data_IF_631651965564
#
_entry.id   IF_631651965564
#
_cell.length_a   1.000
_cell.length_b   1.000
_cell.length_c   1.000
_cell.angle_alpha   90.00
_cell.angle_beta   90.00
_cell.angle_gamma   90.00
#
_symmetry.space_group_name_H-M   'P 1'
#
loop_
_entity.id
_entity.type
_entity.pdbx_description
1 polymer ?
#
# COMPACT_ATOMS: atom_id res chain seq x y z
N UNK A 1 21.27 8.42 -24.98
CA UNK A 1 20.56 7.04 -24.63
C UNK A 1 19.41 7.82 -23.55
N UNK A 2 18.08 8.10 -24.29
CA UNK A 2 17.64 8.00 -23.28
C UNK A 2 17.07 7.54 -22.28
N UNK A 3 17.64 8.49 -20.72
CA UNK A 3 17.11 6.97 -19.88
C UNK A 3 15.90 7.65 -19.54
N UNK A 4 14.78 6.20 -20.08
CA UNK A 4 13.21 5.99 -19.83
C UNK A 4 13.17 6.09 -18.30
N UNK A 5 12.77 7.16 -17.19
CA UNK A 5 12.69 7.42 -16.25
C UNK A 5 11.67 6.86 -15.74
N UNK A 6 11.55 5.35 -14.93
CA UNK A 6 10.55 4.75 -14.81
C UNK A 6 9.40 5.69 -13.56
N UNK A 7 10.10 6.61 -12.92
CA UNK A 7 8.93 7.36 -11.84
C UNK A 7 8.21 8.52 -12.67
N UNK A 8 9.02 8.98 -13.77
CA UNK A 8 8.30 9.99 -14.72
C UNK A 8 7.56 9.54 -15.45
N UNK A 9 7.06 8.07 -15.77
CA UNK A 9 6.37 7.04 -16.96
C UNK A 9 4.92 6.90 -15.32
N UNK A 10 5.14 6.86 -14.53
CA UNK A 10 3.86 6.59 -13.01
C UNK A 10 3.38 8.01 -13.39
N UNK A 11 1.75 7.71 -14.14
CA UNK A 11 0.42 8.99 -14.02
C UNK A 11 -0.53 8.51 -13.53
N UNK A 12 -0.96 9.32 -12.55
CA UNK A 12 -1.93 10.05 -11.87
C UNK A 12 -3.17 9.34 -12.98
N UNK A 13 -4.73 8.90 -12.25
CA UNK A 13 -5.59 8.65 -13.26
C UNK A 13 -6.81 8.25 -12.75
N UNK A 14 -8.13 8.74 -13.09
CA UNK A 14 -8.90 8.09 -13.19
C UNK A 14 -9.63 6.97 -13.67
N UNK A 15 -9.67 5.78 -13.07
CA UNK A 15 -10.03 4.22 -13.49
C UNK A 15 -11.32 3.96 -13.28
N UNK A 16 -12.11 3.48 -14.49
CA UNK A 16 -13.45 3.67 -14.10
C UNK A 16 -13.51 2.25 -14.15
N UNK A 17 -14.73 1.35 -13.38
CA UNK A 17 -14.30 -0.05 -13.27
C UNK A 17 -15.43 -0.55 -15.05
N UNK A 18 -14.78 -1.46 -15.71
CA UNK A 18 -15.41 -1.89 -16.77
C UNK A 18 -14.65 -1.16 -17.63
N UNK A 19 -13.95 -0.35 -17.78
CA UNK A 19 -13.00 0.60 -18.26
C UNK A 19 -11.39 0.81 -18.33
N UNK A 20 -11.41 -0.25 -17.50
CA UNK A 20 -9.78 -0.07 -17.20
C UNK A 20 -8.14 0.15 -18.19
N UNK A 21 -8.66 -0.42 -19.19
CA UNK A 21 -7.77 -0.36 -20.73
C UNK A 21 -7.88 1.36 -21.09
N UNK A 22 -8.56 2.17 -20.84
CA UNK A 22 -8.91 3.61 -21.14
C UNK A 22 -8.82 4.53 -20.04
N UNK A 23 -7.90 4.58 -19.08
CA UNK A 23 -8.09 5.40 -18.03
C UNK A 23 -8.16 6.98 -18.44
N UNK A 24 -8.75 8.31 -17.48
CA UNK A 24 -8.74 8.92 -17.78
C UNK A 24 -7.46 10.31 -16.97
N UNK A 25 -5.97 10.11 -17.73
CA UNK A 25 -4.97 11.02 -17.31
C UNK A 25 -5.57 11.73 -16.37
N UNK A 26 -5.27 12.25 -14.92
CA UNK A 26 -5.37 13.50 -14.19
C UNK A 26 -3.81 13.94 -14.57
N UNK A 27 -4.13 15.50 -14.58
CA UNK A 27 -2.82 16.24 -14.38
C UNK A 27 -2.02 16.00 -13.38
N UNK A 28 -0.49 16.13 -13.38
CA UNK A 28 0.60 15.19 -12.40
C UNK A 28 0.48 16.61 -11.38
N UNK A 29 0.77 17.80 -11.59
CA UNK A 29 0.77 18.82 -10.59
C UNK A 29 -0.28 19.50 -10.14
N UNK A 30 -1.67 19.06 -10.52
CA UNK A 30 -2.68 19.74 -10.05
C UNK A 30 -4.02 18.29 -10.22
N UNK A 31 -4.07 17.62 -9.40
CA UNK A 31 -5.09 16.04 -9.56
C UNK A 31 -6.96 16.95 -9.48
N UNK A 32 -7.20 17.75 -9.29
CA UNK A 32 -8.26 18.96 -9.09
C UNK A 32 -8.35 18.98 -10.90
N UNK A 33 -7.35 18.80 -11.66
CA UNK A 33 -7.70 18.80 -13.24
C UNK A 33 -7.36 17.78 -13.63
N UNK A 34 -7.94 17.33 -15.30
CA UNK A 34 -7.59 16.68 -16.38
C UNK A 34 -6.25 16.80 -16.72
N UNK A 35 -5.71 15.55 -17.46
CA UNK A 35 -4.45 16.06 -18.42
C UNK A 35 -4.44 17.12 -19.30
N UNK A 36 -5.84 16.55 -20.28
CA UNK A 36 -6.37 17.20 -21.30
C UNK A 36 -6.96 18.87 -21.03
N UNK A 37 -7.48 19.55 -19.74
CA UNK A 37 -7.81 20.59 -19.07
C UNK A 37 -9.07 20.25 -18.47
N UNK A 38 -9.83 21.33 -18.09
CA UNK A 38 -10.97 20.95 -17.44
C UNK A 38 -10.90 20.39 -15.88
N UNK A 39 -11.92 20.42 -15.30
CA UNK A 39 -12.10 19.58 -13.66
C UNK A 39 -12.10 18.44 -13.54
N UNK A 40 -11.05 17.99 -12.89
CA UNK A 40 -11.88 16.34 -12.32
C UNK A 40 -12.88 16.35 -10.98
N UNK A 41 -13.08 14.87 -11.53
CA UNK A 41 -13.98 14.84 -10.33
C UNK A 41 -13.73 13.16 -9.46
N UNK A 42 -12.97 13.94 -8.36
CA UNK A 42 -12.36 12.96 -7.50
C UNK A 42 -13.40 12.11 -6.41
N UNK A 43 -14.31 12.67 -6.57
CA UNK A 43 -15.53 11.88 -5.30
C UNK A 43 -16.14 10.56 -6.02
N UNK A 44 -15.74 10.13 -7.47
CA UNK A 44 -16.39 8.87 -7.14
C UNK A 44 -16.99 8.77 -8.40
N UNK A 45 -17.83 9.54 -8.42
CA UNK A 45 -18.54 9.87 -9.90
C UNK A 45 -17.84 9.47 -10.89
N UNK A 46 -16.81 10.11 -11.01
CA UNK A 46 -16.03 9.56 -12.61
C UNK A 46 -14.65 8.58 -12.51
N UNK A 47 -15.26 7.37 -11.57
CA UNK A 47 -14.00 6.62 -11.37
C UNK A 47 -13.01 6.52 -10.12
N UNK A 48 -12.19 5.76 -9.78
CA UNK A 48 -11.27 6.14 -9.09
C UNK A 48 -9.86 7.00 -9.63
N UNK A 49 -9.75 7.31 -8.30
CA UNK A 49 -8.26 8.22 -8.28
C UNK A 49 -6.83 6.67 -8.12
N UNK A 50 -6.45 6.58 -9.29
CA UNK A 50 -5.22 5.60 -8.83
C UNK A 50 -4.14 6.26 -9.60
N UNK A 51 -2.79 5.82 -9.24
CA UNK A 51 -1.41 5.73 -9.46
C UNK A 51 -1.28 4.52 -11.01
N UNK A 52 -1.38 4.94 -12.20
CA UNK A 52 -1.33 4.05 -12.86
C UNK A 52 0.62 3.70 -13.06
N UNK A 53 1.00 2.39 -13.29
CA UNK A 53 2.38 2.08 -13.10
C UNK A 53 2.88 1.11 -14.15
N UNK A 54 3.42 1.44 -14.98
CA UNK A 54 3.94 0.84 -16.47
C UNK A 54 4.75 -0.29 -15.89
N UNK A 55 4.40 -1.29 -16.74
CA UNK A 55 5.53 -2.30 -16.44
C UNK A 55 6.91 -2.27 -16.70
N UNK A 56 7.83 -3.12 -16.24
CA UNK A 56 9.06 -2.50 -15.79
C UNK A 56 9.82 -3.78 -15.45
N UNK A 57 11.38 -3.89 -15.98
CA UNK A 57 12.08 -4.55 -16.04
C UNK A 57 13.15 -4.11 -14.64
N UNK A 58 13.69 -5.71 -13.92
CA UNK A 58 14.28 -5.15 -13.03
C UNK A 58 15.49 -5.93 -12.42
N UNK A 59 16.53 -6.02 -11.67
CA UNK A 59 17.65 -7.23 -11.72
C UNK A 59 17.72 -6.54 -10.31
N UNK A 60 17.98 -7.67 -9.42
CA UNK A 60 18.68 -7.83 -7.82
C UNK A 60 19.98 -8.51 -8.08
N UNK A 61 20.26 -8.16 -6.97
CA UNK A 61 21.86 -8.35 -6.97
C UNK A 61 22.01 -7.95 -5.33
N UNK A 62 23.14 -9.41 -4.45
CA UNK A 62 23.65 -8.55 -3.30
C UNK A 62 24.88 -8.66 -3.29
N UNK A 63 25.62 -7.99 -2.36
CA UNK A 63 27.14 -7.99 -2.41
C UNK A 63 28.01 -7.77 -1.07
N UNK A 64 28.49 -8.88 -0.16
CA UNK A 64 28.86 -7.78 1.07
C UNK A 64 27.69 -7.54 2.32
N UNK A 65 27.00 -6.37 1.94
CA UNK A 65 26.04 -5.92 2.90
C UNK A 65 24.97 -4.80 2.33
N UNK A 66 25.92 -4.80 0.72
CA UNK A 66 24.59 -3.77 0.11
C UNK A 66 23.75 -5.22 -1.06
N UNK A 67 22.44 -4.23 -1.05
CA UNK A 67 21.14 -4.37 -1.88
C UNK A 67 21.42 -3.55 -3.16
N UNK A 68 21.37 -4.08 -4.59
CA UNK A 68 21.44 -3.82 -5.16
C UNK A 68 20.07 -3.92 -6.24
N UNK A 69 19.46 -2.85 -6.45
CA UNK A 69 17.94 -3.32 -7.29
C UNK A 69 18.61 -2.08 -8.45
N UNK A 70 17.75 -2.20 -9.47
CA UNK A 70 18.24 -1.90 -10.97
C UNK A 70 16.81 -1.89 -11.60
N UNK A 71 16.28 -1.23 -12.28
CA UNK A 71 14.49 -0.91 -12.90
C UNK A 71 14.83 -0.05 -14.08
N UNK A 72 14.20 -0.99 -15.18
CA UNK A 72 13.89 -0.02 -16.42
C UNK A 72 12.82 -0.91 -17.11
N UNK A 73 12.29 0.58 -18.04
CA UNK A 73 11.23 0.37 -18.96
C UNK A 73 11.12 -0.99 -19.98
N UNK A 74 12.13 -0.69 -20.07
CA UNK A 74 13.29 -1.91 -21.47
C UNK A 74 13.90 -3.16 -20.59
N UNK A 75 13.80 -4.06 -21.70
CA UNK A 75 15.01 -5.27 -20.89
C UNK A 75 16.32 -4.82 -20.65
N UNK A 76 16.96 -5.48 -19.86
CA UNK A 76 18.39 -5.00 -20.26
C UNK A 76 19.02 -6.30 -19.57
N UNK A 77 20.20 -6.98 -19.89
CA UNK A 77 20.93 -8.21 -19.24
C UNK A 77 21.18 -8.46 -18.14
N UNK A 78 20.38 -9.36 -17.49
CA UNK A 78 20.17 -9.94 -16.58
C UNK A 78 18.86 -9.65 -15.88
N UNK A 79 17.94 -8.88 -16.52
CA UNK A 79 16.65 -8.07 -16.15
C UNK A 79 15.43 -9.50 -16.63
N UNK A 80 14.50 -9.23 -15.30
CA UNK A 80 13.50 -10.51 -15.50
C UNK A 80 11.93 -8.99 -15.59
N UNK A 81 10.46 -9.31 -16.14
CA UNK A 81 9.96 -8.84 -15.46
C UNK A 81 9.39 -9.02 -14.16
N UNK A 82 8.97 -7.35 -13.00
CA UNK A 82 8.68 -7.15 -11.78
C UNK A 82 7.40 -8.23 -11.62
N UNK A 83 7.38 -9.01 -10.97
CA UNK A 83 6.56 -10.40 -10.36
C UNK A 83 5.04 -9.24 -10.48
N UNK A 84 5.24 -8.35 -9.66
CA UNK A 84 3.28 -7.14 -9.39
C UNK A 84 2.73 -7.39 -11.33
N UNK A 85 3.51 -7.49 -12.34
CA UNK A 85 2.94 -7.77 -13.35
C UNK A 85 2.41 -8.64 -14.01
N UNK A 86 2.96 -10.03 -13.32
CA UNK A 86 2.44 -11.44 -13.54
C UNK A 86 1.20 -11.98 -12.85
N UNK A 87 -0.41 -11.56 -13.33
CA UNK A 87 -1.44 -11.74 -12.80
C UNK A 87 -1.46 -13.07 -13.24
N UNK A 88 -2.20 -14.35 -12.12
CA UNK A 88 -2.36 -15.06 -13.08
C UNK A 88 -1.79 -15.63 -14.00
N UNK A 89 -0.55 -15.85 -13.80
CA UNK A 89 0.42 -16.61 -15.20
C UNK A 89 0.09 -15.46 -16.40
N UNK A 90 -0.33 -14.06 -16.69
CA UNK A 90 -0.45 -13.23 -17.73
C UNK A 90 -0.07 -12.21 -17.29
N UNK A 91 0.71 -11.83 -18.60
CA UNK A 91 2.07 -10.43 -18.17
C UNK A 91 0.87 -9.37 -18.68
N UNK A 92 0.48 -8.52 -17.52
CA UNK A 92 -0.02 -7.34 -17.53
C UNK A 92 0.32 -5.74 -17.84
N UNK A 93 0.08 -5.00 -18.94
CA UNK A 93 0.70 -3.92 -19.07
C UNK A 93 1.00 -2.79 -18.00
N UNK A 94 0.11 -2.98 -17.32
CA UNK A 94 -0.16 -1.76 -16.01
C UNK A 94 -0.27 -2.33 -14.81
N UNK A 95 -0.31 -1.68 -13.65
CA UNK A 95 -0.66 -2.11 -12.20
C UNK A 95 -1.40 -0.98 -11.74
N UNK A 96 -2.21 -0.19 -11.29
CA UNK A 96 -2.92 0.19 -10.68
C UNK A 96 -3.13 0.20 -8.94
N UNK A 97 -2.32 1.35 -7.97
CA UNK A 97 -2.16 1.64 -6.48
C UNK A 97 -3.02 2.50 -6.47
N UNK A 98 -4.70 2.48 -5.34
CA UNK A 98 -5.38 3.78 -5.41
C UNK A 98 -4.19 5.04 -4.74
N UNK A 99 -4.48 6.02 -5.11
CA UNK A 99 -4.05 7.18 -5.06
C UNK A 99 -4.10 7.65 -3.06
N UNK A 100 -5.54 7.34 -2.79
CA UNK A 100 -6.04 7.68 -1.42
C UNK A 100 -6.46 6.62 -0.33
N UNK A 101 -5.95 6.15 0.70
CA UNK A 101 -7.00 4.89 1.63
C UNK A 101 -7.67 4.66 1.02
N UNK A 102 -8.60 3.32 1.05
CA UNK A 102 -9.74 3.02 0.66
C UNK A 102 -11.06 4.07 1.57
N UNK A 103 -11.94 4.28 0.70
CA UNK A 103 -13.43 5.52 1.64
C UNK A 103 -14.27 4.07 1.27
N UNK A 104 -15.86 4.23 2.39
CA UNK A 104 -16.50 3.00 2.24
C UNK A 104 -17.63 3.81 0.93
N UNK A 105 -17.85 3.20 0.19
CA UNK A 105 -19.35 2.92 -0.71
C UNK A 105 -20.45 2.16 -0.03
N UNK A 106 -21.75 3.06 0.47
CA UNK A 106 -22.64 3.01 1.21
C UNK A 106 -23.38 2.46 -0.06
N UNK A 107 -23.78 1.19 -0.15
CA UNK A 107 -25.07 1.02 -1.75
C UNK A 107 -26.25 1.06 -1.30
N UNK A 108 -26.56 1.13 -0.17
CA UNK A 108 -27.97 1.72 0.13
C UNK A 108 -28.17 3.16 0.23
N UNK A 109 -27.24 3.61 0.62
CA UNK A 109 -27.13 5.04 0.44
C UNK A 109 -26.64 5.73 -0.97
N UNK A 110 -26.61 4.90 -1.74
CA UNK A 110 -25.89 5.51 -3.23
C UNK A 110 -24.71 6.39 -3.33
N UNK A 111 -23.75 6.38 -2.03
CA UNK A 111 -22.97 7.43 -1.92
C UNK A 111 -21.69 7.02 -1.11
N UNK A 112 -20.84 7.51 -1.47
CA UNK A 112 -19.46 7.24 -0.49
C UNK A 112 -19.90 7.74 0.81
N UNK A 113 -19.26 7.46 1.91
CA UNK A 113 -19.65 7.63 3.48
C UNK A 113 -18.33 7.94 4.21
N UNK A 114 -18.38 9.23 5.36
CA UNK A 114 -17.10 8.39 6.12
C UNK A 114 -16.85 7.00 6.99
N UNK A 115 -15.84 6.81 7.22
CA UNK A 115 -15.80 5.71 8.25
C UNK A 115 -15.59 6.34 9.35
N UNK A 116 -16.19 5.75 10.35
CA UNK A 116 -16.16 6.15 12.02
C UNK A 116 -15.36 5.40 13.15
N UNK A 117 -14.48 4.71 12.58
CA UNK A 117 -13.79 3.34 13.08
C UNK A 117 -13.92 1.86 13.58
N UNK A 118 -15.84 2.10 13.30
CA UNK A 118 -16.72 0.79 14.29
C UNK A 118 -17.32 0.67 12.58
N UNK A 119 -17.37 1.21 12.04
CA UNK A 119 -18.51 1.05 9.86
C UNK A 119 -20.13 0.60 10.68
N UNK A 120 -20.70 1.60 11.45
CA UNK A 120 -22.12 1.46 11.58
C UNK A 120 -22.81 1.11 10.21
N UNK A 121 -23.49 0.38 9.86
CA UNK A 121 -24.44 -0.35 8.76
C UNK A 121 -23.55 -0.86 7.48
N UNK A 122 -22.35 -1.15 7.97
CA UNK A 122 -21.67 -1.72 6.88
C UNK A 122 -22.72 -3.11 6.36
N UNK A 123 -22.97 -3.37 4.84
CA UNK A 123 -23.19 -4.39 4.61
C UNK A 123 -22.15 -5.00 3.46
N UNK A 124 -21.90 -6.63 4.27
CA UNK A 124 -20.77 -7.43 3.45
C UNK A 124 -20.95 -7.62 2.35
N UNK A 125 -22.70 -8.15 1.49
CA UNK A 125 -22.97 -8.39 0.73
C UNK A 125 -23.22 -7.23 -0.36
N UNK A 126 -23.30 -6.18 -0.30
CA UNK A 126 -23.24 -5.01 -0.94
C UNK A 126 -22.28 -3.84 -1.07
N UNK A 127 -21.68 -3.25 0.36
CA UNK A 127 -20.88 -2.22 0.26
C UNK A 127 -19.67 -2.52 -0.81
N UNK A 128 -18.97 -1.49 -1.12
CA UNK A 128 -17.47 -1.43 -2.06
C UNK A 128 -16.90 -0.13 -1.33
N UNK A 129 -15.39 -0.50 -1.74
CA UNK A 129 -14.36 0.97 -1.17
C UNK A 129 -14.03 1.60 -2.50
N UNK A 130 -13.57 2.48 -2.53
CA UNK A 130 -13.35 3.44 -3.60
C UNK A 130 -12.08 4.15 -2.73
N UNK A 131 -10.94 4.61 -4.05
CA UNK A 131 -10.30 5.17 -3.97
C UNK A 131 -10.46 6.93 -4.44
N UNK A 132 -11.34 7.94 -3.52
CA UNK A 132 -11.93 9.66 -3.35
C UNK A 132 -11.29 10.15 -2.37
N UNK A 133 -11.26 11.29 -3.11
CA UNK A 133 -10.99 12.30 -2.00
C UNK A 133 -12.35 12.98 -0.76
N UNK A 134 -12.43 13.44 0.14
CA UNK A 134 -13.50 13.93 0.91
C UNK A 134 -13.89 13.05 1.91
N UNK A 135 -13.81 11.75 2.20
CA UNK A 135 -13.94 10.89 2.96
C UNK A 135 -13.07 10.32 3.76
N UNK A 136 -13.23 9.83 5.16
CA UNK A 136 -12.64 9.45 6.18
C UNK A 136 -12.58 7.66 5.53
N UNK A 137 -11.23 7.27 5.46
CA UNK A 137 -11.36 5.85 5.03
C UNK A 137 -12.23 5.14 5.84
N UNK A 138 -12.16 4.28 5.21
CA UNK A 138 -12.84 2.75 5.80
C UNK A 138 -11.63 1.75 6.69
N UNK A 139 -12.41 1.17 7.68
CA UNK A 139 -11.62 0.75 8.69
C UNK A 139 -12.22 -0.11 9.32
N UNK A 140 -11.92 -0.75 10.65
CA UNK A 140 -12.28 -2.18 11.51
C UNK A 140 -13.26 -3.02 10.56
N UNK A 141 -12.76 -3.55 9.41
CA UNK A 141 -13.16 -4.47 8.54
C UNK A 141 -12.19 -5.82 8.51
N UNK A 142 -12.11 -6.85 8.89
CA UNK A 142 -11.32 -7.41 8.56
C UNK A 142 -10.86 -8.08 6.94
N UNK A 143 -9.62 -8.62 6.80
CA UNK A 143 -9.02 -8.99 5.30
C UNK A 143 -9.69 -9.08 3.93
N UNK A 144 -10.51 -10.17 5.23
CA UNK A 144 -11.54 -11.04 3.70
C UNK A 144 -12.89 -9.88 3.70
N UNK A 145 -13.31 -8.56 4.61
CA UNK A 145 -14.36 -8.20 3.98
C UNK A 145 -14.11 -6.89 3.16
N UNK A 146 -12.83 -6.25 3.47
CA UNK A 146 -11.99 -5.91 2.04
C UNK A 146 -11.90 -6.12 1.34
N UNK A 147 -11.76 -7.67 0.87
CA UNK A 147 -11.30 -8.34 -0.38
C UNK A 147 -12.76 -8.37 -1.30
N UNK A 148 -13.94 -8.63 -0.24
CA UNK A 148 -14.66 -8.77 -0.70
C UNK A 148 -15.43 -7.55 -1.39
N UNK A 149 -15.24 -6.38 -0.67
CA UNK A 149 -15.35 -5.16 -0.67
C UNK A 149 -14.51 -4.63 -1.77
N UNK A 150 -13.95 -4.52 -2.68
CA UNK A 150 -12.82 -4.32 -3.43
C UNK A 150 -13.26 -5.12 -4.62
N UNK A 151 -13.51 -6.79 -4.72
CA UNK A 151 -13.94 -7.61 -5.31
C UNK A 151 -15.09 -7.00 -6.00
N UNK A 152 -15.97 -6.48 -5.24
CA UNK A 152 -17.69 -5.66 -5.75
C UNK A 152 -17.35 -4.64 -6.91
N UNK A 153 -15.99 -4.00 -6.53
CA UNK A 153 -15.95 -2.64 -7.47
C UNK A 153 -15.93 -3.22 -8.99
N UNK A 154 -15.51 -4.07 -9.48
CA UNK A 154 -15.39 -5.16 -10.42
C UNK A 154 -14.38 -6.66 -10.45
N UNK A 155 -14.43 -6.96 -11.98
CA UNK A 155 -13.61 -8.25 -12.35
C UNK A 155 -12.31 -7.53 -12.41
N UNK A 156 -11.04 -8.28 -11.77
CA UNK A 156 -9.78 -7.75 -11.65
C UNK A 156 -9.51 -7.60 -10.20
N UNK A 157 -10.42 -6.17 -9.85
CA UNK A 157 -10.44 -5.04 -8.60
C UNK A 157 -10.38 -6.29 -7.04
N UNK A 158 -9.15 -5.35 -6.78
CA UNK A 158 -8.61 -6.09 -5.45
C UNK A 158 -7.94 -5.24 -4.16
N UNK A 159 -7.45 -5.29 -3.16
CA UNK A 159 -7.06 -4.56 -2.31
C UNK A 159 -5.57 -4.78 -2.60
N UNK A 160 -4.87 -4.41 -2.00
CA UNK A 160 -3.01 -4.18 -2.38
C UNK A 160 -2.70 -5.68 -1.92
N UNK A 161 -2.16 -6.37 -3.33
CA UNK A 161 -1.26 -7.17 -2.72
C UNK A 161 0.02 -7.66 -2.68
N UNK A 162 0.90 -8.71 -2.03
CA UNK A 162 1.87 -8.87 -1.97
C UNK A 162 2.79 -8.01 -2.97
N UNK A 163 2.64 -8.80 -4.23
CA UNK A 163 3.16 -8.10 -4.95
C UNK A 163 3.80 -6.03 -4.73
N UNK A 164 2.09 -5.97 -5.38
CA UNK A 164 2.07 -4.26 -5.43
C UNK A 164 2.83 -3.70 -4.20
N UNK A 165 2.80 -4.48 -3.15
CA UNK A 165 3.42 -3.62 -1.73
C UNK A 165 5.08 -4.07 -2.06
N UNK A 166 5.24 -5.20 -2.79
CA UNK A 166 6.91 -5.10 -3.10
C UNK A 166 7.15 -3.85 -4.40
N UNK A 167 6.27 -3.58 -4.89
CA UNK A 167 6.27 -2.54 -6.09
C UNK A 167 6.64 -0.89 -5.73
N UNK A 168 5.55 -0.66 -4.45
CA UNK A 168 5.42 0.17 -3.98
C UNK A 168 6.76 0.45 -3.35
N UNK A 169 7.37 -0.95 -2.28
CA UNK A 169 9.12 -0.42 -2.08
C UNK A 169 9.86 0.12 -3.11
N UNK A 170 10.19 -0.73 -3.90
CA UNK A 170 10.41 -1.04 -5.38
C UNK A 170 10.14 0.40 -5.72
N UNK A 171 9.70 1.11 -5.98
CA UNK A 171 9.41 2.45 -6.34
C UNK A 171 10.12 3.26 -6.07
N UNK A 172 9.81 3.32 -4.74
CA UNK A 172 10.33 3.69 -3.29
C UNK A 172 12.30 3.68 -2.88
N UNK A 173 13.00 2.76 -2.92
CA UNK A 173 13.87 2.76 -2.84
C UNK A 173 14.70 2.63 -4.28
N UNK A 174 14.83 2.81 -5.24
CA UNK A 174 14.93 3.24 -6.75
C UNK A 174 14.99 4.95 -6.95
N UNK A 175 14.15 5.71 -6.36
CA UNK A 175 14.12 6.61 -6.24
C UNK A 175 14.89 7.58 -5.16
N UNK A 176 14.62 6.94 -3.80
CA UNK A 176 15.03 8.03 -2.89
C UNK A 176 16.62 7.37 -2.56
N UNK A 177 16.86 6.12 -2.63
CA UNK A 177 18.46 5.26 -2.34
C UNK A 177 18.64 5.15 -0.56
N UNK A 178 17.34 5.25 -0.12
CA UNK A 178 17.18 5.10 1.32
C UNK A 178 16.60 4.16 2.12
N UNK A 179 16.91 3.34 3.23
CA UNK A 179 15.18 2.52 3.89
C UNK A 179 14.47 3.37 5.10
N UNK A 180 15.20 4.56 5.79
CA UNK A 180 14.74 5.25 6.47
C UNK A 180 13.43 6.02 5.98
N UNK A 181 12.28 5.72 5.58
CA UNK A 181 11.15 6.03 4.73
C UNK A 181 10.23 7.39 5.75
N UNK A 182 10.40 7.83 6.79
CA UNK A 182 10.14 8.99 7.87
C UNK A 182 11.09 9.68 7.88
N UNK A 183 11.86 9.63 7.49
CA UNK A 183 13.18 10.97 7.24
C UNK A 183 12.93 11.36 5.62
N UNK A 184 12.74 10.43 4.88
CA UNK A 184 13.09 11.10 3.41
C UNK A 184 11.33 11.53 2.88
N UNK A 185 9.82 10.98 3.82
CA UNK A 185 8.79 11.25 2.79
C UNK A 185 8.56 12.32 4.44
N UNK A 186 8.72 11.99 5.34
CA UNK A 186 8.22 12.55 6.75
C UNK A 186 7.80 11.59 7.44
N UNK A 187 6.88 11.85 9.14
CA UNK A 187 6.57 11.27 9.63
C UNK A 187 4.90 10.88 9.43
N UNK A 188 4.78 12.01 8.99
CA UNK A 188 2.87 11.81 8.71
C UNK A 188 2.03 11.62 9.32
N UNK A 189 1.10 11.18 8.93
CA UNK A 189 0.04 10.88 10.66
C UNK A 189 0.49 9.49 11.14
N UNK A 190 1.71 10.04 12.19
CA UNK A 190 1.75 8.68 13.39
C UNK A 190 1.84 8.80 14.35
N UNK A 191 2.40 10.45 14.84
CA UNK A 191 3.26 10.53 15.92
C UNK A 191 1.92 10.33 16.91
N UNK A 192 0.44 10.45 17.24
CA UNK A 192 -0.53 10.53 18.54
C UNK A 192 0.22 9.22 19.22
N UNK A 193 0.30 10.36 20.32
CA UNK A 193 0.74 9.74 21.99
C UNK A 193 -0.79 8.62 22.65
N UNK A 194 -1.82 8.99 22.50
CA UNK A 194 -3.06 8.23 22.57
C UNK A 194 -3.87 8.84 21.40
N UNK A 195 -4.32 8.12 20.54
CA UNK A 195 -5.16 7.94 18.88
C UNK A 195 -6.49 7.90 19.27
N UNK A 196 -7.59 8.38 18.30
CA UNK A 196 -8.73 8.36 18.36
C UNK A 196 -9.23 8.17 16.85
N UNK A 197 -9.69 7.48 16.08
CA UNK A 197 -10.68 7.25 15.06
C UNK A 197 -11.23 8.77 14.44
N UNK A 198 -11.93 9.05 15.83
CA UNK A 198 -12.57 10.00 15.08
C UNK A 198 -12.22 11.50 15.42
N UNK A 199 -11.03 11.85 15.50
CA UNK A 199 -9.96 13.02 15.80
C UNK A 199 -8.68 12.70 15.02
N UNK A 200 -8.41 11.63 15.12
CA UNK A 200 -6.95 11.94 14.48
C UNK A 200 -7.23 11.07 13.22
N UNK A 201 -8.14 10.89 12.60
CA UNK A 201 -8.13 10.41 11.44
C UNK A 201 -8.67 11.25 10.17
N UNK A 202 -8.51 11.92 9.35
CA UNK A 202 -8.93 12.99 8.46
C UNK A 202 -9.12 12.42 7.13
N UNK A 203 -10.11 13.53 6.61
CA UNK A 203 -10.94 12.86 4.89
C UNK A 203 -9.59 12.52 4.64
N UNK A 204 -9.52 12.12 3.25
CA UNK A 204 -9.04 11.96 1.95
C UNK A 204 -8.76 13.08 1.38
N UNK A 205 -7.86 13.23 0.60
CA UNK A 205 -7.54 14.51 -0.38
C UNK A 205 -6.54 15.27 0.23
N UNK A 206 -5.27 14.90 0.92
CA UNK A 206 -4.37 15.79 1.11
C UNK A 206 -3.12 16.11 -0.23
N UNK A 207 -3.18 14.72 -0.86
CA UNK A 207 -1.98 14.73 -1.71
C UNK A 207 -2.97 15.25 -3.21
N UNK A 208 -2.65 15.73 -3.37
CA UNK A 208 -3.01 16.80 -5.00
C UNK A 208 -1.98 17.06 -6.06
N UNK A 209 -0.71 16.30 -5.95
CA UNK A 209 0.10 16.12 -6.98
C UNK A 209 1.15 15.43 -6.90
N UNK A 210 2.11 14.94 -7.79
CA UNK A 210 2.94 13.44 -7.95
C UNK A 210 3.98 13.68 -7.06
N UNK A 211 4.00 14.74 -7.12
CA UNK A 211 5.44 15.58 -6.51
C UNK A 211 5.13 16.34 -4.77
N UNK A 212 4.10 16.39 -4.66
CA UNK A 212 3.79 17.12 -3.05
C UNK A 212 4.97 16.56 -2.16
N UNK A 213 5.34 17.45 -1.75
CA UNK A 213 6.70 16.51 -0.23
C UNK A 213 5.47 16.30 0.97
N UNK A 214 5.37 15.41 1.41
CA UNK A 214 4.26 14.81 2.56
C UNK A 214 4.62 15.49 3.99
N UNK A 215 3.56 15.96 4.94
CA UNK A 215 3.84 17.06 6.15
C UNK A 215 3.82 15.83 7.04
N UNK A 216 4.98 16.72 7.72
CA UNK A 216 4.86 15.97 9.38
C UNK A 216 5.71 17.08 10.35
N UNK A 217 4.97 17.00 11.47
CA UNK A 217 5.20 17.62 12.61
C UNK A 217 5.37 16.72 13.58
N UNK A 218 6.21 17.12 14.54
CA UNK A 218 6.73 16.26 15.86
C UNK A 218 6.08 15.74 16.57
N UNK A 219 4.34 16.01 16.51
CA UNK A 219 3.79 16.10 17.80
C UNK A 219 2.25 15.53 17.38
N UNK A 220 2.20 14.89 16.18
CA UNK A 220 1.10 14.23 15.67
C UNK A 220 -0.19 15.06 15.58
N UNK A 221 -0.79 15.29 13.66
CA UNK A 221 -1.69 15.96 13.18
C UNK A 221 -2.65 15.02 12.52
N UNK A 222 -3.86 15.06 12.82
CA UNK A 222 -4.66 14.86 11.63
C UNK A 222 -4.58 14.53 10.32
N UNK A 223 -3.81 16.69 10.27
CA UNK A 223 -4.00 17.15 9.05
C UNK A 223 -2.44 16.33 7.98
N UNK A 224 -1.51 16.06 8.73
CA UNK A 224 -0.58 15.44 8.25
C UNK A 224 -0.78 14.00 7.37
N UNK A 225 0.39 14.13 6.44
CA UNK A 225 0.66 13.24 5.42
C UNK A 225 1.64 12.79 5.04
N UNK A 226 1.67 11.44 4.51
CA UNK A 226 3.24 10.88 3.49
C UNK A 226 2.30 10.99 1.99
N UNK A 227 3.20 11.13 0.91
CA UNK A 227 3.21 11.37 -0.20
C UNK A 227 4.62 10.39 -0.75
N UNK A 228 3.99 9.27 -1.39
CA UNK A 228 5.00 8.14 -2.55
C UNK A 228 4.46 8.26 -3.63
N UNK A 229 5.15 9.49 -4.69
CA UNK A 229 4.80 9.68 -6.06
C UNK A 229 3.44 9.59 -6.50
N UNK A 230 2.53 10.73 -5.25
CA UNK A 230 1.30 11.21 -5.57
C UNK A 230 -0.01 9.94 -4.65
N UNK A 231 1.07 8.73 -4.10
CA UNK A 231 0.27 8.01 -3.13
C UNK A 231 -0.30 8.42 -1.94
N UNK A 232 -0.93 8.66 -1.37
CA UNK A 232 -1.36 9.62 -0.08
C UNK A 232 -1.37 8.36 1.01
N UNK A 233 -0.67 8.90 2.23
CA UNK A 233 -0.59 8.04 3.39
C UNK A 233 -0.54 6.25 3.30
N UNK A 234 0.56 6.10 2.31
CA UNK A 234 0.85 4.42 2.02
C UNK A 234 1.57 3.79 3.29
N UNK A 235 2.15 4.97 4.34
CA UNK A 235 1.96 4.05 5.83
C UNK A 235 1.68 5.64 6.81
N UNK A 236 1.53 5.32 8.24
CA UNK A 236 0.91 6.29 8.98
C UNK A 236 -0.87 6.01 8.96
N UNK A 237 -1.46 6.51 9.68
CA UNK A 237 -2.80 6.57 9.78
C UNK A 237 -3.25 5.33 9.97
N UNK A 238 -3.72 4.74 9.01
CA UNK A 238 -3.84 3.11 9.61
C UNK A 238 -2.94 2.43 8.94
N UNK A 239 -2.79 1.20 9.32
CA UNK A 239 -2.49 -0.34 9.09
C UNK A 239 -3.32 -0.15 7.60
N UNK A 240 -2.52 -1.20 6.42
CA UNK A 240 -2.93 -1.53 5.64
C UNK A 240 -3.37 -3.08 5.05
N UNK A 241 -3.64 -3.86 5.25
CA UNK A 241 -4.10 -5.03 5.11
C UNK A 241 -3.74 -5.65 3.90
N UNK A 242 -2.64 -6.52 3.41
CA UNK A 242 -1.97 -6.81 2.33
C UNK A 242 -2.44 -8.51 1.84
N UNK A 243 -2.88 -8.62 0.87
CA UNK A 243 -4.23 -9.74 0.32
C UNK A 243 -2.79 -10.61 -0.61
N UNK A 244 -3.14 -11.87 -0.77
CA UNK A 244 -2.24 -12.89 -0.96
C UNK A 244 -1.46 -13.22 -0.34
N UNK A 245 -1.21 -12.80 0.47
CA UNK A 245 0.15 -12.77 1.79
C UNK A 245 -0.61 -13.64 2.89
N UNK A 246 0.19 -14.61 3.67
CA UNK A 246 -0.09 -15.55 4.54
C UNK A 246 1.42 -16.01 5.63
N UNK A 247 1.28 -15.16 6.81
CA UNK A 247 1.75 -15.94 7.21
C UNK A 247 2.02 -16.87 8.35
N UNK A 248 2.15 -17.86 8.54
CA UNK A 248 2.27 -18.78 9.84
C UNK A 248 3.44 -19.11 10.95
N UNK A 249 3.19 -18.04 12.06
CA UNK A 249 4.32 -18.54 12.91
C UNK A 249 5.64 -18.12 11.90
N UNK A 250 5.68 -17.01 11.19
CA UNK A 250 7.08 -16.23 10.83
C UNK A 250 7.20 -17.15 9.19
N UNK A 251 6.61 -18.26 8.74
CA UNK A 251 6.84 -18.65 7.42
C UNK A 251 5.94 -18.37 6.75
N UNK A 252 6.61 -17.64 5.25
CA UNK A 252 5.60 -16.58 4.34
C UNK A 252 5.24 -17.47 3.50
N UNK A 253 4.17 -17.29 2.82
CA UNK A 253 3.32 -17.84 2.25
C UNK A 253 2.63 -16.89 0.72
N UNK A 254 3.18 -16.90 -0.08
CA UNK A 254 2.35 -15.86 -1.08
C UNK A 254 1.84 -16.82 -2.01
N UNK A 255 0.73 -15.92 -2.68
CA UNK A 255 -0.32 -16.10 -4.23
C UNK A 255 -0.15 -15.18 -5.05
N UNK A 256 -0.12 -15.19 -6.07
CA UNK A 256 -0.49 -14.61 -7.12
C UNK A 256 -1.42 -14.46 -8.03
N UNK A 257 -2.26 -15.67 -7.73
CA UNK A 257 -4.09 -15.48 -8.28
C UNK A 257 -5.34 -15.04 -7.69
N UNK A 258 -5.10 -13.75 -8.03
CA UNK A 258 -6.68 -13.37 -7.14
C UNK A 258 -7.56 -13.67 -6.09
N UNK A 259 -8.21 -14.90 -7.34
CA UNK A 259 -9.45 -15.70 -7.35
C UNK A 259 -8.79 -17.04 -6.30
N UNK A 260 -7.54 -16.99 -5.62
CA UNK A 260 -7.20 -18.16 -4.58
C UNK A 260 -6.96 -17.24 -3.30
N UNK A 261 -7.03 -15.49 -3.20
CA UNK A 261 -6.65 -15.37 -2.20
C UNK A 261 -7.41 -15.72 -0.96
N UNK A 262 -7.74 -16.37 -0.25
CA UNK A 262 -7.82 -16.98 1.30
C UNK A 262 -7.19 -16.66 2.63
N UNK A 263 -7.60 -16.87 3.54
CA UNK A 263 -6.83 -16.55 4.55
C UNK A 263 -6.41 -17.99 5.61
N UNK A 264 -5.63 -17.88 6.47
CA UNK A 264 -5.16 -18.99 7.44
C UNK A 264 -5.35 -20.01 6.39
N UNK A 265 -4.37 -20.03 5.00
CA UNK A 265 -4.29 -21.44 4.26
C UNK A 265 -2.99 -21.39 3.99
N UNK A 266 -1.97 -22.19 3.46
CA UNK A 266 -1.20 -22.38 2.40
C UNK A 266 -1.98 -22.88 0.96
N UNK A 267 -2.95 -24.21 0.81
CA UNK A 267 -3.67 -24.20 -0.49
C UNK A 267 -3.92 -22.66 -1.33
N UNK A 268 -3.18 -23.27 -2.88
CA UNK A 268 -2.68 -22.17 -3.80
C UNK A 268 -1.58 -21.19 -3.32
N UNK A 269 -0.84 -21.05 -2.41
CA UNK A 269 0.25 -20.46 -1.41
C UNK A 269 1.36 -21.18 -1.95
N UNK A 270 2.49 -20.57 -2.15
CA UNK A 270 3.93 -21.10 -2.20
C UNK A 270 4.91 -20.55 -1.16
N UNK A 271 5.59 -21.17 -0.61
CA UNK A 271 6.77 -20.58 0.07
C UNK A 271 7.68 -19.11 0.06
N UNK A 272 7.70 -18.31 0.07
CA UNK A 272 8.76 -17.04 -0.19
C UNK A 272 9.55 -17.19 0.95
N UNK A 273 10.90 -16.80 0.36
CA UNK A 273 11.95 -16.04 1.50
C UNK A 273 12.39 -17.22 2.63
N UNK A 274 13.27 -16.18 3.21
CA UNK A 274 13.71 -17.73 5.04
C UNK A 274 12.66 -17.25 6.11
N UNK A 275 11.62 -16.84 5.37
CA UNK A 275 10.57 -16.43 7.09
C UNK A 275 10.79 -15.18 7.29
N UNK A 276 9.79 -14.08 8.17
CA UNK A 276 10.24 -13.28 9.04
C UNK A 276 10.53 -13.43 10.48
N UNK A 277 11.07 -12.75 10.87
CA UNK A 277 11.25 -12.41 12.38
C UNK A 277 10.23 -13.17 13.53
N UNK A 278 10.69 -13.88 14.61
CA UNK A 278 9.48 -14.79 15.57
C UNK A 278 9.70 -13.48 16.30
N UNK A 279 10.16 -12.45 16.57
CA UNK A 279 9.71 -11.59 17.77
C UNK A 279 9.70 -10.25 17.11
N UNK A 280 9.05 -9.08 18.30
CA UNK A 280 8.59 -7.91 18.41
C UNK A 280 10.18 -7.37 18.07
N UNK A 281 10.62 -6.64 17.33
CA UNK A 281 11.60 -5.65 17.29
C UNK A 281 11.96 -4.72 15.96
N UNK A 282 12.85 -3.41 16.03
CA UNK A 282 13.45 -2.28 15.17
C UNK A 282 13.63 -3.41 13.90
N UNK A 283 13.54 -3.57 13.03
CA UNK A 283 14.25 -4.28 11.38
C UNK A 283 15.81 -3.77 11.79
N UNK A 284 16.45 -4.79 11.37
CA UNK A 284 18.21 -4.68 11.18
C UNK A 284 18.52 -4.55 10.02
N UNK A 285 17.95 -6.06 9.20
CA UNK A 285 18.48 -6.32 7.72
C UNK A 285 17.30 -6.66 6.99
N UNK A 286 17.17 -6.45 5.91
CA UNK A 286 16.48 -7.33 4.40
C UNK A 286 16.99 -8.53 4.41
N UNK A 287 15.71 -9.35 4.03
CA UNK A 287 16.18 -10.41 3.32
C UNK A 287 16.49 -10.18 1.84
N UNK A 288 17.27 -11.24 1.66
CA UNK A 288 18.30 -11.07 0.37
C UNK A 288 17.07 -11.00 -1.57
N UNK A 289 16.02 -10.50 -1.25
CA UNK A 289 15.13 -10.69 -2.33
C UNK A 289 14.40 -9.29 -2.59
N UNK A 290 13.66 -9.52 -3.68
CA UNK A 290 13.08 -8.56 -4.19
C UNK A 290 12.19 -7.74 -3.80
N UNK A 291 11.05 -8.38 -2.48
CA UNK A 291 10.03 -8.20 -1.94
C UNK A 291 10.65 -7.65 -0.69
N UNK A 292 12.21 -7.52 -0.40
CA UNK A 292 12.37 -6.59 0.82
C UNK A 292 11.71 -6.93 2.18
N UNK A 293 11.54 -7.83 2.30
CA UNK A 293 11.15 -8.64 3.92
C UNK A 293 12.09 -8.64 4.83
N UNK A 294 11.88 -7.77 5.77
CA UNK A 294 12.88 -8.30 7.04
C UNK A 294 13.36 -9.38 7.36
N UNK A 295 14.78 -9.66 7.94
CA UNK A 295 15.63 -10.70 8.02
C UNK A 295 16.04 -10.93 9.14
N UNK A 296 16.27 -9.77 9.88
CA UNK A 296 16.89 -9.51 11.75
C UNK A 296 16.33 -8.39 12.26
N UNK A 297 15.96 -8.77 13.32
CA UNK A 297 15.74 -7.15 14.62
C UNK A 297 17.55 -7.00 14.81
N UNK A 298 17.57 -5.99 15.76
CA UNK A 298 18.54 -5.25 16.68
C UNK A 298 18.72 -3.84 16.22
N UNK A 299 17.88 -2.99 15.35
CA UNK A 299 18.24 -1.80 15.49
C UNK A 299 17.62 -1.47 16.40
N UNK A 300 17.69 0.02 16.75
CA UNK A 300 17.44 0.80 17.96
C UNK A 300 16.20 1.88 17.21
N UNK A 301 15.76 1.81 16.37
CA UNK A 301 14.62 2.94 15.95
C UNK A 301 15.26 4.10 15.11
N UNK A 302 16.24 4.48 15.07
CA UNK A 302 16.43 5.80 15.18
C UNK A 302 17.76 5.48 13.52
N UNK A 303 17.74 6.87 12.94
CA UNK A 303 18.75 6.96 11.81
C UNK A 303 20.03 6.65 12.08
N UNK A 304 20.67 5.68 12.91
CA UNK A 304 21.77 5.00 12.99
C UNK A 304 21.78 4.01 12.53
N UNK A 305 20.44 3.31 12.10
CA UNK A 305 20.53 1.69 11.16
C UNK A 305 19.57 1.98 9.74
N UNK A 306 20.17 1.09 9.08
CA UNK A 306 19.54 1.43 7.37
C UNK A 306 18.41 1.30 7.45
N UNK A 307 17.00 0.40 8.39
CA UNK A 307 16.15 0.59 8.26
C UNK A 307 15.40 1.14 9.17
N UNK A 308 14.22 1.78 9.70
CA UNK A 308 13.83 2.36 10.91
C UNK A 308 12.40 2.07 11.63
N UNK A 309 11.79 0.66 10.50
CA UNK A 309 11.06 0.93 10.76
C UNK A 309 10.49 -0.25 11.47
N UNK A 310 9.37 -0.35 12.72
CA UNK A 310 8.98 -1.64 13.30
C UNK A 310 8.27 -2.72 13.04
N UNK A 311 8.72 -4.00 13.93
CA UNK A 311 8.15 -5.12 13.40
C UNK A 311 7.29 -5.90 14.38
N UNK A 312 5.97 -6.10 14.61
CA UNK A 312 5.54 -6.43 15.33
C UNK A 312 4.68 -8.13 14.96
N UNK A 313 4.78 -9.01 16.07
CA UNK A 313 4.55 -10.70 15.72
C UNK A 313 3.63 -11.15 16.46
N UNK A 314 2.94 -11.60 16.47
CA UNK A 314 2.54 -13.06 16.67
C UNK A 314 3.01 -14.54 16.32
N UNK A 315 2.35 -15.62 16.94
CA UNK A 315 2.47 -16.58 16.43
C UNK A 315 1.44 -17.17 16.12
N UNK A 316 1.09 -18.23 15.04
CA UNK A 316 0.15 -18.80 14.13
C UNK A 316 -0.43 -18.29 12.67
N UNK A 317 -1.56 -18.40 12.40
CA UNK A 317 -1.40 -17.57 11.03
C UNK A 317 -1.99 -16.11 11.44
N UNK A 318 -1.52 -15.12 10.71
CA UNK A 318 -1.77 -13.91 10.64
C UNK A 318 -1.99 -13.07 9.33
N UNK A 319 -3.10 -11.82 9.20
CA UNK A 319 -3.13 -11.50 8.08
C UNK A 319 -1.97 -10.19 8.27
N UNK A 320 -1.14 -10.12 7.23
CA UNK A 320 0.09 -9.37 7.06
C UNK A 320 -0.75 -7.89 7.21
N UNK A 321 0.04 -6.55 7.62
CA UNK A 321 -0.85 -5.45 7.45
C UNK A 321 0.73 -4.48 7.33
N UNK A 322 0.54 -3.19 7.10
CA UNK A 322 2.06 -2.46 6.44
C UNK A 322 1.41 -0.99 6.77
N UNK A 323 3.15 -0.26 6.89
CA UNK A 323 2.48 1.01 7.13
C UNK A 323 2.88 1.56 8.82
N UNK A 324 2.09 0.82 9.60
CA UNK A 324 1.52 1.35 10.71
C UNK A 324 0.64 1.90 11.09
N UNK A 325 -0.15 2.63 11.98
CA UNK A 325 -1.02 3.86 12.58
C UNK A 325 -1.18 4.80 13.10
N UNK A 326 -1.75 5.61 13.21
CA UNK A 326 -1.69 7.49 13.39
C UNK A 326 -0.93 7.14 14.84
N UNK A 327 -0.79 5.89 15.88
CA UNK A 327 -0.54 5.42 17.14
C UNK A 327 1.12 4.77 17.18
N UNK A 328 1.79 4.47 15.69
CA UNK A 328 2.94 3.88 15.90
C UNK A 328 4.27 4.70 16.02
N UNK A 329 3.98 5.74 15.98
CA UNK A 329 5.61 6.63 16.16
C UNK A 329 6.35 6.15 15.45
N UNK A 330 7.29 6.33 15.65
CA UNK A 330 8.88 6.16 15.08
C UNK A 330 8.66 4.67 14.69
N UNK A 331 7.66 3.88 14.95
CA UNK A 331 7.60 2.34 14.24
C UNK A 331 7.27 2.32 13.15
N UNK A 332 6.15 3.11 12.61
CA UNK A 332 5.61 3.49 11.23
C UNK A 332 6.42 3.76 10.44
N UNK A 333 6.03 3.11 8.75
CA UNK A 333 7.36 3.37 7.69
C UNK A 333 6.65 2.70 6.45
N UNK A 334 7.55 2.52 5.36
CA UNK A 334 7.09 1.84 4.18
C UNK A 334 7.33 0.34 4.59
N UNK A 335 8.77 0.15 5.22
CA UNK A 335 9.30 -1.10 5.50
C UNK A 335 8.52 -1.68 7.21
N UNK A 336 7.86 -1.06 8.02
CA UNK A 336 6.45 -1.04 9.12
C UNK A 336 5.60 -2.77 8.39
N UNK A 337 5.92 -3.32 9.53
CA UNK A 337 5.29 -4.79 9.20
C UNK A 337 4.24 -4.86 10.50
N UNK A 338 3.20 -5.39 10.00
CA UNK A 338 2.40 -6.17 11.54
C UNK A 338 2.10 -7.34 11.10
N UNK A 339 2.36 -8.74 11.89
CA UNK A 339 2.28 -9.92 11.67
C UNK A 339 1.70 -10.28 13.38
N UNK A 340 0.93 -9.77 13.69
CA UNK A 340 0.61 -9.88 15.14
C UNK A 340 -1.14 -10.27 14.78
N UNK A 341 -2.15 -9.96 14.10
CA UNK A 341 -3.01 -9.88 14.24
C UNK A 341 -3.71 -11.09 13.54
N UNK A 342 -4.49 -11.82 13.77
CA UNK A 342 -5.02 -13.11 13.54
C UNK A 342 -6.42 -12.40 11.98
N UNK A 343 -6.55 -13.46 11.32
CA UNK A 343 -7.39 -12.86 9.59
C UNK A 343 -8.20 -12.44 10.17
N UNK A 344 -9.45 -12.64 11.19
CA UNK A 344 -10.79 -12.70 11.73
C UNK A 344 -10.72 -10.86 12.51
N UNK A 345 -9.05 -10.54 12.87
CA UNK A 345 -8.73 -9.63 13.23
C UNK A 345 -9.63 -8.10 12.33
N UNK A 346 -10.72 -7.33 13.14
CA UNK A 346 -10.76 -5.97 12.52
C UNK A 346 -10.74 -4.81 14.04
N UNK A 347 -9.62 -3.62 13.56
CA UNK A 347 -10.12 -2.83 14.55
C UNK A 347 -9.70 -1.33 13.61
N UNK A 348 -10.10 -0.28 14.35
CA UNK A 348 -9.90 1.21 14.03
C UNK A 348 -9.12 2.08 13.48
N UNK A 349 -8.13 0.68 13.53
CA UNK A 349 -6.58 1.19 13.20
C UNK A 349 -6.03 0.48 11.91
N UNK A 350 -6.98 -0.52 11.47
CA UNK A 350 -6.60 -1.09 10.04
C UNK A 350 -7.85 -0.91 9.33
N UNK A 351 -7.11 -0.22 7.86
CA UNK A 351 -7.76 -0.28 6.86
C UNK A 351 -7.52 -0.93 5.34
N UNK A 352 -7.61 -0.64 4.36
CA UNK A 352 -7.31 -1.39 3.00
C UNK A 352 -6.96 -0.16 2.08
N UNK A 353 -6.21 -0.71 0.80
CA UNK A 353 -6.48 0.28 -0.67
C UNK A 353 -6.83 -0.39 -1.75
N UNK A 354 -7.46 0.49 -2.33
CA UNK A 354 -7.87 -0.26 -3.68
C UNK A 354 -6.94 -0.64 -5.11
N UNK A 355 -6.95 -1.41 -5.18
CA UNK A 355 -5.92 -1.54 -6.49
C UNK A 355 -6.84 -1.99 -7.60
N UNK A 356 -5.83 -2.33 -8.53
CA UNK A 356 -6.32 -3.22 -10.18
C UNK A 356 -5.56 -4.00 -10.53
#
# INVERSE_FOLDING_TARGET
MAIFDLHAACNPVLLVPGSELSPTPLNPTNYNLLAAGGASVLTGASGHAMLQIPQFQYSYSFSGTKHKYQVSLLPFAGSQIFPAFIKSGVIVPYRYIGIYPASWYDVSAAAYVDGDGVLSGWDNAADKIGSIVGKKPASNLTRAKFRGAAARVGAGWSIMDFWLYALAKMLYITKYGDFDSQTVLGQGNSMFSAWSFATDISATGKVLTINAIGRSTSGGNSGDYVNLMGIEDIFGGLFEFIDGWNINSGANYICSTPANFADDTTVNYSAYGSGTPTANGWQATLQQNVAMLPATFGGTGNSSVDICDYFWYSPGYVAPAVGGSAGSGSGAGLFGLGTYNASLYAGGDFGARLCF
#
